data_IF_323312637275
#
_entry.id   IF_323312637275
#
_cell.length_a   1.000
_cell.length_b   1.000
_cell.length_c   1.000
_cell.angle_alpha   90.00
_cell.angle_beta   90.00
_cell.angle_gamma   90.00
#
_symmetry.space_group_name_H-M   'P 1'
#
loop_
_entity.id
_entity.type
_entity.pdbx_description
1 polymer ?
#
# COMPACT_ATOMS: atom_id res chain seq x y z
N UNK A 1 -7.78 9.45 13.87
CA UNK A 1 -8.72 8.17 14.10
C UNK A 1 -8.90 7.42 12.06
N UNK A 2 -8.41 6.26 12.01
CA UNK A 2 -8.19 4.99 12.57
C UNK A 2 -7.21 4.28 11.68
N UNK A 3 -5.73 3.85 12.75
CA UNK A 3 -4.67 3.37 12.46
C UNK A 3 -4.78 2.44 12.93
N UNK A 4 -5.45 1.35 11.47
CA UNK A 4 -5.01 -0.20 11.01
C UNK A 4 -3.39 -0.61 10.71
N UNK A 5 -3.22 -0.62 12.06
CA UNK A 5 -2.05 -0.97 12.76
C UNK A 5 -2.25 -2.77 12.35
N UNK A 6 -1.13 -2.78 10.82
CA UNK A 6 -0.91 -4.42 10.60
C UNK A 6 0.25 -5.28 11.18
N UNK A 7 -0.28 -6.39 10.98
CA UNK A 7 0.39 -6.86 12.58
C UNK A 7 1.14 -8.18 11.86
N UNK A 8 2.32 -8.05 12.14
CA UNK A 8 3.46 -8.88 11.53
C UNK A 8 3.10 -10.29 11.65
N UNK A 9 3.42 -11.16 11.12
CA UNK A 9 3.58 -13.07 10.68
C UNK A 9 3.35 -13.10 12.42
N UNK A 10 2.41 -14.12 11.96
CA UNK A 10 2.31 -14.99 13.45
C UNK A 10 3.20 -15.46 13.90
N UNK A 11 4.13 -15.47 15.15
CA UNK A 11 5.21 -16.19 15.74
C UNK A 11 4.54 -16.68 16.45
N UNK A 12 4.53 -18.68 16.74
CA UNK A 12 4.66 -19.18 17.40
C UNK A 12 5.76 -19.50 18.99
N UNK A 13 5.44 -19.42 19.87
CA UNK A 13 6.29 -19.32 21.41
C UNK A 13 6.18 -20.60 21.65
N UNK A 14 5.39 -21.02 22.53
CA UNK A 14 5.16 -21.81 23.34
C UNK A 14 5.29 -22.21 25.17
N UNK A 15 5.83 -20.66 25.31
CA UNK A 15 6.37 -20.47 26.69
C UNK A 15 5.49 -19.92 27.96
N UNK A 16 5.87 -20.39 28.84
CA UNK A 16 5.66 -20.10 30.12
C UNK A 16 4.84 -18.67 30.30
N UNK A 17 4.28 -18.06 31.02
CA UNK A 17 4.15 -16.19 31.82
C UNK A 17 3.92 -16.62 33.30
N UNK A 18 4.41 -15.65 33.67
CA UNK A 18 4.06 -15.20 35.07
C UNK A 18 3.11 -13.96 35.21
N UNK A 19 1.86 -14.62 35.84
CA UNK A 19 1.03 -13.47 36.43
C UNK A 19 1.30 -12.52 37.18
N UNK A 20 1.39 -11.08 37.20
CA UNK A 20 2.14 -10.29 38.58
C UNK A 20 1.02 -9.23 38.97
N UNK A 21 -0.35 -9.62 38.05
CA UNK A 21 -1.42 -8.90 38.87
C UNK A 21 -2.60 -9.87 39.02
N UNK A 22 -3.61 -10.17 40.16
CA UNK A 22 -4.39 -11.27 40.36
C UNK A 22 -6.20 -10.35 39.97
N UNK A 23 -5.94 -9.19 39.52
CA UNK A 23 -7.11 -8.57 39.05
C UNK A 23 -7.45 -9.38 38.15
N UNK A 24 -8.19 -10.35 37.86
CA UNK A 24 -9.31 -11.27 37.07
C UNK A 24 -10.26 -10.07 36.89
N UNK A 25 -10.52 -9.82 35.11
CA UNK A 25 -12.24 -9.76 34.89
C UNK A 25 -13.29 -10.45 35.45
N UNK A 26 -13.86 -9.67 36.41
CA UNK A 26 -14.99 -11.14 37.11
C UNK A 26 -16.16 -11.14 36.33
N UNK A 27 -16.28 -10.76 35.00
CA UNK A 27 -17.55 -10.73 34.37
C UNK A 27 -17.92 -12.28 33.44
N UNK A 28 -16.50 -13.07 33.28
CA UNK A 28 -16.72 -14.24 32.55
C UNK A 28 -16.39 -15.48 33.99
N UNK A 29 -16.79 -15.17 35.45
CA UNK A 29 -16.78 -15.83 36.53
C UNK A 29 -18.12 -16.85 36.72
N UNK A 30 -19.11 -16.50 36.10
CA UNK A 30 -20.46 -17.11 35.81
C UNK A 30 -19.94 -18.39 35.09
N UNK A 31 -19.67 -18.83 34.21
CA UNK A 31 -19.47 -19.42 33.37
C UNK A 31 -18.62 -20.28 33.83
N UNK A 32 -17.70 -20.57 34.93
CA UNK A 32 -16.73 -21.44 34.82
C UNK A 32 -14.93 -21.55 34.31
N UNK A 33 -15.25 -20.52 33.13
CA UNK A 33 -13.51 -20.38 32.81
C UNK A 33 -13.13 -19.36 33.68
N UNK A 34 -11.78 -19.48 34.12
CA UNK A 34 -10.57 -18.60 34.11
C UNK A 34 -11.07 -17.97 34.00
N UNK A 35 -10.61 -16.55 34.33
CA UNK A 35 -10.87 -14.75 34.19
C UNK A 35 -9.43 -14.51 33.71
N UNK A 36 -9.16 -13.60 32.66
CA UNK A 36 -8.01 -13.25 31.47
C UNK A 36 -7.21 -12.43 32.88
N UNK A 37 -6.06 -12.74 32.66
CA UNK A 37 -4.93 -11.89 33.62
C UNK A 37 -4.80 -10.64 32.82
N UNK A 38 -4.93 -9.15 33.76
CA UNK A 38 -4.96 -7.85 33.56
C UNK A 38 -3.49 -7.34 32.89
N UNK A 39 -2.53 -7.98 33.57
CA UNK A 39 -1.50 -8.00 34.03
C UNK A 39 -0.46 -9.49 33.80
N UNK A 40 0.34 -9.93 32.72
CA UNK A 40 1.24 -10.71 32.97
C UNK A 40 2.94 -10.48 32.51
N UNK A 41 3.47 -11.08 32.71
CA UNK A 41 5.26 -10.87 31.70
C UNK A 41 5.10 -12.54 31.55
N UNK A 42 6.55 -11.74 30.52
CA UNK A 42 6.83 -12.86 29.88
C UNK A 42 8.32 -12.27 29.36
N UNK A 43 9.54 -13.03 29.39
CA UNK A 43 10.99 -12.84 29.36
C UNK A 43 11.44 -11.62 30.20
N UNK A 44 10.70 -11.21 31.16
CA UNK A 44 10.87 -10.03 31.45
C UNK A 44 10.08 -8.92 31.52
N UNK A 45 9.66 -9.09 30.31
CA UNK A 45 8.87 -7.84 29.88
C UNK A 45 7.74 -7.99 30.35
N UNK A 46 6.82 -6.95 30.93
CA UNK A 46 5.34 -6.93 31.19
C UNK A 46 4.13 -6.25 30.33
N UNK A 47 3.14 -7.22 29.84
CA UNK A 47 2.16 -6.91 29.31
C UNK A 47 0.96 -6.81 29.79
N UNK A 48 0.31 -5.06 29.38
CA UNK A 48 -1.22 -4.99 29.90
C UNK A 48 -2.34 -5.62 28.67
N UNK A 49 -3.59 -6.37 29.28
CA UNK A 49 -4.51 -6.24 28.29
C UNK A 49 -5.02 -5.35 28.03
N UNK A 50 -5.17 -4.83 27.03
CA UNK A 50 -6.27 -3.89 26.76
C UNK A 50 -7.50 -4.13 25.64
N UNK A 51 -7.60 -5.30 25.46
CA UNK A 51 -8.54 -6.12 25.06
C UNK A 51 -8.81 -7.42 24.94
N UNK A 52 -10.04 -8.23 24.88
CA UNK A 52 -9.93 -9.48 24.53
C UNK A 52 -10.65 -9.85 23.70
N UNK A 53 -9.98 -9.83 22.46
CA UNK A 53 -10.38 -10.35 21.01
C UNK A 53 -11.28 -11.31 20.65
N UNK A 54 -10.81 -12.96 21.15
CA UNK A 54 -11.90 -13.96 21.22
C UNK A 54 -11.29 -14.75 22.47
N UNK A 55 -12.21 -15.64 22.46
CA UNK A 55 -12.60 -16.56 24.14
C UNK A 55 -12.21 -18.24 23.20
N UNK A 56 -11.65 -18.99 23.37
CA UNK A 56 -12.07 -20.02 23.08
C UNK A 56 -11.72 -21.77 24.65
N UNK A 57 -11.95 -22.76 23.96
CA UNK A 57 -11.78 -23.78 24.78
C UNK A 57 -10.89 -25.15 23.87
N UNK A 58 -10.18 -25.49 23.96
CA UNK A 58 -9.63 -27.26 23.81
C UNK A 58 -10.25 -28.65 24.77
N UNK A 59 -10.65 -29.07 23.98
CA UNK A 59 -11.47 -30.20 24.44
C UNK A 59 -9.90 -31.39 24.74
N UNK A 60 -10.11 -32.08 25.34
CA UNK A 60 -9.09 -33.69 25.21
C UNK A 60 -10.56 -35.06 25.80
N UNK A 61 -10.50 -36.13 25.31
CA UNK A 61 -11.29 -37.42 25.08
C UNK A 61 -11.06 -37.95 26.91
N UNK A 62 -11.86 -38.40 27.33
CA UNK A 62 -11.59 -38.98 28.76
C UNK A 62 -10.72 -39.96 28.98
N UNK A 63 -9.47 -39.89 29.31
CA UNK A 63 -8.66 -41.15 29.65
C UNK A 63 -9.20 -42.46 29.79
N UNK A 64 -10.15 -42.56 30.34
CA UNK A 64 -10.57 -43.99 30.51
C UNK A 64 -11.91 -44.48 29.81
N UNK A 65 -11.98 -43.83 28.25
CA UNK A 65 -12.58 -44.51 27.19
C UNK A 65 -14.06 -44.01 26.83
N UNK A 66 -14.86 -43.50 28.28
CA UNK A 66 -15.66 -43.12 28.11
C UNK A 66 -16.82 -42.30 27.26
N UNK A 67 -16.10 -41.93 26.08
CA UNK A 67 -16.75 -40.78 25.15
C UNK A 67 -16.41 -40.03 25.52
N UNK A 68 -16.61 -39.44 26.68
CA UNK A 68 -16.76 -38.38 27.07
C UNK A 68 -15.93 -37.20 26.88
N UNK A 69 -16.26 -35.66 26.56
CA UNK A 69 -15.05 -34.82 26.12
C UNK A 69 -14.68 -34.02 27.15
N UNK A 70 -13.16 -33.42 28.02
CA UNK A 70 -13.43 -33.10 28.97
C UNK A 70 -12.50 -31.81 28.51
N UNK A 71 -13.02 -30.34 28.83
CA UNK A 71 -11.59 -28.77 28.91
C UNK A 71 -10.35 -29.31 28.95
N UNK A 72 -9.84 -29.29 27.92
CA UNK A 72 -8.22 -29.45 28.10
C UNK A 72 -7.31 -28.13 28.61
N UNK A 73 -7.82 -26.70 27.61
CA UNK A 73 -6.98 -25.69 27.84
C UNK A 73 -8.32 -24.48 27.44
N UNK A 74 -8.45 -23.25 28.52
CA UNK A 74 -8.97 -22.15 27.73
C UNK A 74 -7.72 -21.45 27.33
N UNK A 75 -8.18 -20.70 25.64
CA UNK A 75 -7.59 -19.92 24.48
C UNK A 75 -7.95 -18.69 24.98
N UNK A 76 -7.41 -17.45 24.29
CA UNK A 76 -7.81 -16.38 24.79
C UNK A 76 -6.71 -15.42 23.55
N UNK A 77 -7.15 -14.65 22.94
CA UNK A 77 -6.71 -13.84 21.99
C UNK A 77 -7.09 -12.70 22.43
N UNK A 78 -5.56 -11.93 23.28
CA UNK A 78 -5.91 -10.72 23.47
C UNK A 78 -4.98 -9.52 22.61
N UNK A 79 -5.47 -8.33 23.36
CA UNK A 79 -4.88 -7.31 22.57
C UNK A 79 -3.85 -6.54 23.82
N UNK A 80 -3.03 -6.33 23.60
CA UNK A 80 -2.06 -5.56 24.47
C UNK A 80 -2.20 -3.86 24.53
N UNK A 81 -2.04 -2.91 25.54
CA UNK A 81 -1.86 -1.71 25.07
C UNK A 81 -0.64 -1.19 24.50
N UNK A 82 0.09 -1.93 24.25
CA UNK A 82 1.11 -1.72 23.29
C UNK A 82 1.23 -2.14 21.78
N UNK A 83 -0.10 -2.80 21.56
CA UNK A 83 -0.90 -3.39 20.45
C UNK A 83 -0.52 -4.73 19.84
N UNK A 84 0.04 -5.60 20.43
CA UNK A 84 0.80 -6.80 20.27
C UNK A 84 -0.79 -7.62 20.53
N UNK A 85 -1.34 -8.22 19.34
CA UNK A 85 -1.75 -9.75 19.87
C UNK A 85 -1.45 -11.45 20.17
N UNK A 86 -1.79 -11.69 21.42
CA UNK A 86 -1.36 -12.79 21.99
C UNK A 86 -2.04 -13.44 22.26
N UNK A 87 -2.03 -14.57 21.94
CA UNK A 87 -2.96 -15.90 22.31
C UNK A 87 -2.27 -17.11 23.57
N UNK A 88 -3.48 -16.48 24.31
CA UNK A 88 -2.86 -17.22 25.70
C UNK A 88 -3.10 -18.71 25.97
N UNK A 89 -2.77 -20.08 26.81
CA UNK A 89 -3.45 -21.12 27.03
C UNK A 89 -3.61 -20.62 28.34
N UNK A 90 -4.42 -21.69 29.14
CA UNK A 90 -5.08 -21.12 30.32
C UNK A 90 -5.07 -23.37 30.73
N UNK A 91 -4.02 -23.41 31.58
CA UNK A 91 -4.63 -25.12 32.04
C UNK A 91 -4.74 -25.06 33.15
N UNK A 92 -6.12 -25.70 33.76
CA UNK A 92 -6.35 -26.03 35.11
C UNK A 92 -5.56 -26.84 35.34
N UNK A 93 -4.61 -26.72 36.40
CA UNK A 93 -3.76 -27.71 37.47
C UNK A 93 -4.94 -27.94 38.20
N UNK A 94 -5.19 -28.90 39.09
CA UNK A 94 -6.03 -29.26 39.84
C UNK A 94 -5.26 -29.30 41.46
N UNK A 95 -5.02 -27.63 41.56
CA UNK A 95 -4.62 -27.16 42.43
C UNK A 95 -3.74 -25.45 42.37
N UNK A 96 -4.77 -25.13 43.59
CA UNK A 96 -4.59 -23.27 43.19
C UNK A 96 -4.01 -21.96 42.53
N UNK A 97 -2.54 -22.71 41.41
CA UNK A 97 -2.28 -21.82 40.52
C UNK A 97 -2.45 -22.34 39.05
N UNK A 98 -3.43 -21.42 38.14
CA UNK A 98 -3.83 -22.07 36.83
C UNK A 98 -2.59 -21.26 35.90
N UNK A 99 -2.04 -22.72 35.62
CA UNK A 99 -0.94 -22.35 34.76
C UNK A 99 -0.85 -21.44 33.31
N UNK A 100 -0.32 -20.55 33.04
CA UNK A 100 -0.60 -19.85 31.58
C UNK A 100 0.95 -19.78 31.08
N UNK A 101 0.41 -19.79 29.65
CA UNK A 101 1.56 -20.19 28.28
C UNK A 101 1.17 -19.26 27.65
N UNK A 102 1.96 -18.10 27.15
CA UNK A 102 1.34 -17.40 25.77
C UNK A 102 2.27 -18.52 24.35
N UNK A 103 1.65 -18.65 23.36
CA UNK A 103 1.19 -19.74 22.45
C UNK A 103 1.88 -19.18 20.99
N UNK A 104 1.14 -18.06 21.23
CA UNK A 104 1.39 -16.79 19.57
C UNK A 104 1.36 -15.58 20.20
N UNK A 105 2.28 -14.77 19.00
CA UNK A 105 2.29 -13.72 19.45
C UNK A 105 2.70 -13.27 17.95
N UNK A 106 1.18 -11.99 18.00
CA UNK A 106 1.96 -10.96 16.21
C UNK A 106 2.27 -9.63 17.22
N UNK A 107 3.06 -9.14 16.37
CA UNK A 107 3.27 -7.41 17.07
C UNK A 107 2.95 -6.77 16.31
N UNK A 108 2.36 -5.72 16.39
CA UNK A 108 2.18 -4.48 15.68
C UNK A 108 3.43 -4.10 15.16
N UNK A 109 3.61 -3.35 13.60
CA UNK A 109 4.66 -3.10 13.42
C UNK A 109 5.21 -1.57 13.78
N UNK A 110 6.33 -1.71 14.55
CA UNK A 110 6.23 -0.58 15.38
C UNK A 110 7.42 0.22 14.36
N UNK A 111 6.88 1.44 14.37
CA UNK A 111 7.45 2.77 13.45
C UNK A 111 9.02 3.00 13.62
N UNK A 112 9.84 2.69 12.63
CA UNK A 112 11.62 2.87 13.09
C UNK A 112 11.48 4.24 13.07
N UNK A 113 12.12 4.68 14.43
CA UNK A 113 12.97 5.75 14.98
C UNK A 113 13.12 6.76 15.90
N UNK A 114 13.73 6.53 17.00
CA UNK A 114 14.17 7.77 17.76
C UNK A 114 15.58 8.03 17.52
N UNK A 115 16.03 9.05 17.12
CA UNK A 115 16.06 10.56 17.54
C UNK A 115 16.27 11.50 16.06
N UNK A 116 15.81 12.57 16.12
CA UNK A 116 15.65 13.82 16.55
C UNK A 116 14.05 14.59 16.29
N UNK A 117 13.84 14.82 17.45
CA UNK A 117 12.66 15.75 18.01
C UNK A 117 12.68 16.59 16.71
N UNK A 118 11.76 16.73 15.66
CA UNK A 118 10.65 17.31 15.01
C UNK A 118 9.02 17.03 14.95
N UNK A 119 8.04 16.95 15.60
CA UNK A 119 6.63 16.67 15.74
C UNK A 119 6.47 17.40 14.42
N UNK A 120 6.25 16.63 13.12
CA UNK A 120 5.51 16.86 11.78
C UNK A 120 4.40 16.93 12.30
N UNK A 121 3.79 18.05 12.50
CA UNK A 121 2.42 18.35 12.22
C UNK A 121 1.70 18.28 10.92
N UNK A 122 0.88 17.21 11.12
CA UNK A 122 0.15 16.65 9.73
C UNK A 122 0.20 17.77 8.57
N UNK A 123 0.67 17.79 7.12
CA UNK A 123 1.06 18.23 6.60
C UNK A 123 -0.07 18.85 6.02
N UNK A 124 -1.00 20.19 6.26
CA UNK A 124 -2.19 20.52 6.06
C UNK A 124 -2.07 20.44 4.53
N UNK A 125 -0.75 20.52 3.40
CA UNK A 125 -1.03 20.91 2.07
C UNK A 125 -0.86 18.96 1.14
N UNK A 126 -0.90 19.76 -0.32
CA UNK A 126 -1.53 18.79 -0.86
C UNK A 126 -0.41 17.04 -0.48
N UNK A 127 -0.69 16.21 -0.77
CA UNK A 127 0.10 15.10 -1.34
C UNK A 127 1.29 15.15 -2.22
N UNK A 128 2.81 15.01 -1.84
CA UNK A 128 3.42 15.67 -2.74
C UNK A 128 3.80 14.38 -3.62
N UNK A 129 3.93 13.89 -5.04
CA UNK A 129 3.75 12.79 -5.83
C UNK A 129 5.57 13.05 -6.24
N UNK A 130 6.23 12.28 -6.34
CA UNK A 130 7.26 11.92 -7.18
C UNK A 130 6.34 10.67 -8.28
N UNK A 131 6.80 10.97 -9.98
CA UNK A 131 6.40 10.03 -10.85
C UNK A 131 7.64 9.30 -11.38
N UNK A 132 7.87 7.95 -11.78
CA UNK A 132 8.36 7.59 -12.19
C UNK A 132 8.09 6.99 -13.67
N UNK A 133 8.88 7.38 -14.45
CA UNK A 133 8.35 7.40 -16.15
C UNK A 133 9.62 6.75 -16.62
N UNK A 134 9.57 5.89 -17.91
CA UNK A 134 10.32 5.13 -18.59
C UNK A 134 10.26 5.64 -20.29
N UNK A 135 9.02 6.43 -20.45
CA UNK A 135 8.43 6.26 -21.90
C UNK A 135 7.74 7.68 -22.35
N UNK A 136 6.77 7.30 -22.84
CA UNK A 136 6.13 8.46 -23.52
C UNK A 136 5.51 9.32 -22.28
N UNK A 137 5.15 9.11 -20.86
CA UNK A 137 4.42 9.69 -20.08
C UNK A 137 3.42 9.82 -20.30
N UNK A 138 2.17 9.49 -21.09
CA UNK A 138 0.69 9.56 -21.26
C UNK A 138 -0.07 9.63 -20.02
N UNK A 139 0.92 8.63 -18.97
CA UNK A 139 0.19 8.64 -17.65
C UNK A 139 0.31 9.25 -16.83
N UNK A 140 1.40 10.05 -16.96
CA UNK A 140 2.14 11.52 -16.17
C UNK A 140 1.53 12.76 -16.95
N UNK A 141 1.21 12.43 -18.09
CA UNK A 141 0.13 13.32 -18.64
C UNK A 141 -1.38 14.28 -18.13
N UNK A 142 -2.09 12.73 -17.27
CA UNK A 142 -3.19 12.74 -17.47
C UNK A 142 -3.37 13.16 -15.58
N UNK A 143 -1.87 12.69 -14.93
CA UNK A 143 -1.63 13.10 -13.49
C UNK A 143 -1.69 14.64 -13.70
N UNK A 144 -0.60 15.40 -14.77
CA UNK A 144 -0.25 16.69 -14.97
C UNK A 144 -2.12 17.56 -14.82
N UNK A 145 -2.40 16.57 -15.98
CA UNK A 145 -3.83 17.88 -16.46
C UNK A 145 -4.90 17.75 -15.40
N UNK A 146 -5.52 16.73 -14.51
CA UNK A 146 -5.88 16.76 -13.62
C UNK A 146 -5.63 17.51 -12.43
N UNK A 147 -4.28 17.58 -11.77
CA UNK A 147 -3.68 18.61 -10.81
C UNK A 147 -4.25 20.25 -11.11
N UNK A 148 -3.59 20.11 -12.97
CA UNK A 148 -3.60 21.60 -13.16
C UNK A 148 -5.38 22.25 -13.26
N UNK A 149 -6.76 20.95 -13.69
CA UNK A 149 -8.23 21.03 -14.01
C UNK A 149 -8.63 21.03 -12.14
N UNK A 150 -7.97 20.54 -11.65
CA UNK A 150 -9.09 20.75 -9.76
C UNK A 150 -8.14 22.20 -10.02
N UNK A 151 -7.18 22.47 -9.64
CA UNK A 151 -6.98 23.82 -8.87
C UNK A 151 -7.33 24.89 -9.86
N UNK A 152 -7.92 24.75 -11.15
CA UNK A 152 -8.03 25.89 -11.71
C UNK A 152 -9.66 26.34 -11.47
N UNK A 153 -10.21 25.01 -11.18
CA UNK A 153 -11.70 24.89 -10.66
C UNK A 153 -11.89 25.25 -9.45
N UNK A 154 -10.92 25.16 -8.39
CA UNK A 154 -10.98 26.07 -7.31
C UNK A 154 -10.60 27.72 -7.07
N UNK A 155 -9.84 27.83 -8.09
CA UNK A 155 -9.38 29.36 -8.21
C UNK A 155 -10.55 29.82 -8.91
N UNK A 156 -11.48 29.62 -9.05
CA UNK A 156 -12.86 29.96 -9.82
C UNK A 156 -13.02 30.26 -11.14
N UNK A 157 -11.99 29.49 -11.96
CA UNK A 157 -11.64 29.87 -13.45
C UNK A 157 -12.35 28.88 -13.71
N UNK A 158 -13.68 29.19 -14.12
CA UNK A 158 -14.72 28.45 -15.02
C UNK A 158 -14.31 28.74 -16.78
N UNK A 159 -14.18 27.83 -17.40
CA UNK A 159 -14.10 27.67 -18.66
C UNK A 159 -14.89 28.82 -19.75
N UNK A 160 -14.55 30.34 -19.56
CA UNK A 160 -15.09 31.44 -20.87
C UNK A 160 -14.70 30.36 -21.83
N UNK A 161 -16.14 30.07 -22.87
CA UNK A 161 -15.75 29.18 -23.86
C UNK A 161 -16.33 28.13 -24.43
N UNK A 162 -17.70 28.26 -23.95
CA UNK A 162 -18.73 26.97 -24.84
C UNK A 162 -20.09 28.36 -25.45
N UNK A 163 -19.59 28.62 -26.33
CA UNK A 163 -20.56 29.73 -26.63
C UNK A 163 -21.87 28.74 -27.37
N UNK A 164 -22.74 27.94 -26.61
CA UNK A 164 -23.85 27.49 -27.33
C UNK A 164 -24.53 28.29 -28.19
N UNK A 165 -24.37 27.44 -29.53
CA UNK A 165 -25.16 28.32 -30.34
C UNK A 165 -26.62 28.26 -29.56
N UNK A 166 -27.14 28.84 -29.48
CA UNK A 166 -28.80 29.89 -28.89
C UNK A 166 -28.53 30.39 -27.94
N UNK A 167 -28.09 31.88 -27.76
CA UNK A 167 -28.02 32.63 -26.77
C UNK A 167 -29.26 32.42 -25.34
N UNK A 168 -29.28 31.95 -24.95
CA UNK A 168 -30.17 31.49 -23.65
C UNK A 168 -29.05 31.61 -22.52
N UNK A 169 -29.00 32.79 -21.52
CA UNK A 169 -27.87 32.91 -20.19
C UNK A 169 -29.16 31.76 -19.58
N UNK A 170 -28.67 30.69 -19.33
CA UNK A 170 -29.28 29.93 -17.96
C UNK A 170 -28.36 30.98 -16.71
N UNK A 171 -29.19 31.97 -16.20
CA UNK A 171 -28.97 32.41 -14.82
C UNK A 171 -29.23 31.29 -13.79
N UNK A 172 -28.16 30.44 -13.93
CA UNK A 172 -28.00 28.89 -12.60
C UNK A 172 -26.93 29.19 -11.47
N UNK A 173 -27.00 30.05 -10.82
CA UNK A 173 -26.33 30.30 -9.56
C UNK A 173 -26.16 29.05 -8.78
N UNK A 174 -24.84 28.16 -9.47
CA UNK A 174 -24.83 26.97 -8.30
C UNK A 174 -23.74 27.55 -7.30
N UNK A 175 -23.89 27.31 -6.35
CA UNK A 175 -23.24 27.41 -5.41
C UNK A 175 -21.70 27.34 -5.39
N UNK A 176 -21.35 28.14 -5.43
CA UNK A 176 -19.54 28.41 -5.93
C UNK A 176 -18.95 28.19 -4.83
N UNK A 177 -19.98 27.36 -3.66
CA UNK A 177 -19.35 26.98 -1.86
C UNK A 177 -18.42 25.76 -2.26
N UNK A 178 -17.34 25.64 -2.11
CA UNK A 178 -15.95 24.91 -1.74
C UNK A 178 -15.58 23.66 -2.87
N UNK A 179 -15.34 24.45 -4.24
CA UNK A 179 -14.56 23.33 -5.15
C UNK A 179 -13.23 22.95 -4.57
N UNK A 180 -13.12 21.72 -3.77
CA UNK A 180 -11.83 21.92 -3.41
C UNK A 180 -10.73 21.41 -4.10
N UNK A 181 -8.89 22.24 -4.01
CA UNK A 181 -7.81 21.90 -4.81
C UNK A 181 -7.37 20.58 -4.53
N UNK A 182 -6.91 20.67 -5.68
CA UNK A 182 -5.99 18.62 -6.12
C UNK A 182 -5.84 18.54 -4.59
N UNK A 183 -5.74 17.52 -4.26
CA UNK A 183 -5.63 16.94 -3.01
C UNK A 183 -3.70 16.38 -2.99
N UNK A 184 -3.44 16.13 -4.02
CA UNK A 184 -1.70 16.32 -4.77
C UNK A 184 -1.30 17.29 -5.58
N UNK A 185 -0.10 16.85 -5.59
CA UNK A 185 0.98 18.19 -6.10
C UNK A 185 2.08 17.11 -6.74
N UNK A 186 2.32 17.33 -8.36
CA UNK A 186 3.99 16.02 -8.62
C UNK A 186 4.70 17.30 -8.36
N UNK A 187 5.37 16.74 -7.33
CA UNK A 187 6.98 17.37 -7.12
C UNK A 187 8.29 17.07 -7.77
N UNK A 188 8.30 16.00 -8.38
CA UNK A 188 9.13 16.00 -9.36
C UNK A 188 8.69 14.32 -10.12
N UNK A 189 9.59 14.11 -11.31
CA UNK A 189 9.50 13.09 -12.32
C UNK A 189 10.77 12.75 -12.17
N UNK A 190 10.89 11.32 -12.69
CA UNK A 190 12.31 10.44 -12.19
C UNK A 190 12.29 9.53 -13.60
N UNK A 191 12.94 9.66 -14.70
CA UNK A 191 13.07 8.66 -15.80
C UNK A 191 14.57 7.77 -15.68
N UNK A 192 14.22 6.70 -15.83
CA UNK A 192 15.45 5.79 -16.16
C UNK A 192 15.88 6.11 -17.79
N UNK A 193 15.05 6.72 -18.70
CA UNK A 193 15.41 6.62 -19.70
C UNK A 193 16.23 8.23 -20.20
N UNK A 194 17.16 8.73 -20.66
CA UNK A 194 17.46 9.90 -21.03
C UNK A 194 16.23 11.16 -22.39
N UNK A 195 16.26 9.93 -23.06
CA UNK A 195 15.08 10.21 -24.16
C UNK A 195 13.38 9.92 -23.91
N UNK A 196 13.10 9.92 -22.55
CA UNK A 196 11.53 9.43 -22.21
C UNK A 196 11.21 10.82 -22.84
N UNK A 197 9.97 10.73 -23.64
CA UNK A 197 9.07 11.81 -23.77
C UNK A 197 8.77 12.47 -22.56
N UNK A 198 8.48 12.20 -21.16
CA UNK A 198 7.82 12.30 -19.94
C UNK A 198 8.41 13.61 -19.77
N UNK A 199 9.99 13.52 -20.08
CA UNK A 199 10.87 14.67 -19.56
C UNK A 199 10.50 15.92 -20.31
N UNK A 200 9.99 15.69 -21.16
CA UNK A 200 9.47 17.25 -22.15
C UNK A 200 8.36 17.34 -20.97
N UNK A 201 7.52 16.61 -21.06
CA UNK A 201 6.01 17.08 -20.90
C UNK A 201 6.45 17.86 -19.29
N UNK A 202 7.11 16.95 -18.46
CA UNK A 202 7.70 17.10 -16.80
C UNK A 202 8.13 19.18 -17.17
N UNK A 203 8.88 19.63 -18.02
CA UNK A 203 9.37 20.63 -18.56
C UNK A 203 8.72 21.33 -18.89
N UNK A 204 7.72 21.23 -19.99
CA UNK A 204 6.26 21.85 -20.12
C UNK A 204 5.60 21.77 -18.96
N UNK A 205 5.20 21.44 -17.67
CA UNK A 205 4.71 21.58 -16.93
C UNK A 205 5.13 22.21 -15.44
N UNK A 206 6.78 22.95 -15.62
CA UNK A 206 7.55 23.44 -14.80
C UNK A 206 7.74 22.54 -13.46
N UNK A 207 7.50 21.00 -14.03
CA UNK A 207 8.18 20.44 -13.12
C UNK A 207 9.33 19.74 -12.89
N UNK A 208 10.10 19.54 -11.90
CA UNK A 208 11.61 19.15 -12.17
C UNK A 208 12.04 17.58 -12.38
N UNK A 209 12.73 18.08 -13.40
CA UNK A 209 12.73 16.08 -13.96
C UNK A 209 14.29 15.37 -14.10
N UNK A 210 14.11 14.55 -13.21
CA UNK A 210 15.68 13.94 -13.03
C UNK A 210 15.94 12.62 -13.77
N UNK A 211 17.06 12.28 -14.40
CA UNK A 211 17.66 11.21 -15.32
C UNK A 211 18.04 10.15 -13.40
N UNK A 212 17.75 9.09 -14.01
CA UNK A 212 17.76 8.15 -12.63
C UNK A 212 18.10 6.58 -13.96
N UNK A 213 18.71 6.95 -14.97
CA UNK A 213 19.14 5.42 -15.30
C UNK A 213 20.11 4.70 -14.74
N UNK A 214 20.67 3.38 -15.21
CA UNK A 214 21.75 2.99 -15.06
C UNK A 214 23.50 3.86 -14.85
N UNK A 215 23.27 3.98 -16.01
CA UNK A 215 24.19 4.57 -17.07
C UNK A 215 24.52 6.19 -16.30
N UNK A 216 23.17 6.89 -15.78
CA UNK A 216 23.36 8.26 -15.44
C UNK A 216 24.11 8.27 -13.44
N UNK A 217 23.27 6.85 -12.84
CA UNK A 217 23.74 6.64 -11.86
C UNK A 217 25.37 6.12 -11.69
N UNK A 218 25.35 5.23 -11.98
CA UNK A 218 26.87 4.45 -12.13
C UNK A 218 27.95 4.90 -13.07
N UNK A 219 28.03 5.74 -13.59
CA UNK A 219 28.81 6.24 -14.83
C UNK A 219 29.00 5.15 -15.97
N UNK A 220 29.27 5.87 -17.04
CA UNK A 220 29.34 4.81 -18.40
C UNK A 220 30.15 3.33 -18.31
N UNK A 221 31.45 3.20 -17.59
CA UNK A 221 31.88 2.43 -17.92
C UNK A 221 31.68 0.89 -16.88
N UNK A 222 31.09 1.87 -15.02
CA UNK A 222 30.55 1.00 -14.39
C UNK A 222 29.09 -0.03 -14.68
N UNK A 223 28.32 0.59 -15.75
CA UNK A 223 26.85 0.50 -16.39
C UNK A 223 27.36 -0.57 -17.18
N UNK A 224 28.24 -0.34 -18.04
CA UNK A 224 28.20 -1.65 -18.68
C UNK A 224 28.96 -3.06 -18.24
N UNK A 225 29.71 -3.26 -16.83
CA UNK A 225 29.66 -4.23 -16.66
C UNK A 225 29.07 -5.09 -15.22
N UNK A 226 28.66 -3.92 -14.62
CA UNK A 226 27.25 -4.60 -13.90
C UNK A 226 26.16 -5.36 -14.27
N UNK A 227 25.84 -6.23 -13.12
CA UNK A 227 24.95 -7.07 -13.27
C UNK A 227 23.65 -6.70 -13.62
N UNK A 228 22.56 -6.93 -13.54
CA UNK A 228 20.95 -6.69 -13.29
C UNK A 228 20.75 -6.08 -12.58
N UNK A 229 20.39 -6.61 -11.64
CA UNK A 229 20.83 -6.35 -9.99
C UNK A 229 21.38 -5.45 -9.61
N UNK A 230 22.46 -5.16 -9.57
CA UNK A 230 23.82 -3.97 -9.81
C UNK A 230 22.85 -2.66 -10.15
N UNK A 231 22.83 -3.23 -11.09
CA UNK A 231 21.89 -1.40 -12.12
C UNK A 231 20.54 -1.31 -10.96
N UNK A 232 19.96 -2.27 -10.56
CA UNK A 232 18.00 -2.21 -10.16
C UNK A 232 18.37 -1.05 -9.20
N UNK A 233 19.31 -1.51 -7.86
CA UNK A 233 19.66 -1.46 -7.19
C UNK A 233 20.21 -0.25 -7.17
N UNK A 234 21.44 0.24 -7.85
CA UNK A 234 21.32 1.53 -8.31
C UNK A 234 20.73 2.75 -8.71
N UNK A 235 19.75 2.42 -9.33
CA UNK A 235 18.84 3.02 -9.83
C UNK A 235 17.63 3.46 -8.29
N UNK A 236 17.42 2.42 -7.79
CA UNK A 236 16.52 2.58 -6.35
C UNK A 236 17.13 3.05 -5.46
N UNK A 237 18.65 2.90 -5.23
CA UNK A 237 19.32 3.73 -4.23
C UNK A 237 18.79 5.64 -4.42
N UNK A 238 19.29 5.70 -5.81
CA UNK A 238 19.16 6.95 -6.53
C UNK A 238 17.49 7.87 -6.34
N UNK A 239 17.01 6.73 -6.46
CA UNK A 239 15.44 6.51 -6.38
C UNK A 239 14.80 7.56 -5.01
N UNK A 240 15.39 6.72 -4.10
CA UNK A 240 15.57 7.43 -2.51
C UNK A 240 15.82 8.39 -2.29
N UNK A 241 17.51 8.22 -2.67
CA UNK A 241 17.57 10.02 -2.45
C UNK A 241 17.39 11.01 -2.93
N UNK A 242 16.80 10.63 -4.30
CA UNK A 242 15.75 11.90 -4.85
C UNK A 242 14.20 12.05 -4.16
N UNK A 243 14.01 10.90 -4.01
CA UNK A 243 12.55 11.17 -3.27
C UNK A 243 12.48 11.74 -1.87
N UNK A 244 13.62 11.62 -0.73
CA UNK A 244 13.50 12.13 0.16
C UNK A 244 14.32 13.80 -0.72
N UNK A 245 15.09 13.88 -0.77
CA UNK A 245 15.53 15.58 -1.69
C UNK A 245 14.05 16.29 -2.03
N UNK A 246 13.41 15.91 -3.02
CA UNK A 246 12.02 16.50 -3.49
C UNK A 246 10.72 16.27 -2.45
N UNK A 247 10.90 15.85 -1.20
CA UNK A 247 10.06 15.74 -0.52
C UNK A 247 8.43 14.77 -0.16
N UNK A 248 9.21 14.08 -0.79
CA UNK A 248 8.14 12.63 -2.21
C UNK A 248 7.24 12.37 -0.83
N UNK A 249 5.95 12.25 -0.58
CA UNK A 249 5.21 11.55 0.16
C UNK A 249 4.79 10.28 -0.66
N UNK A 250 4.62 10.08 -1.74
CA UNK A 250 4.48 9.15 -2.61
C UNK A 250 5.31 8.77 -4.16
N UNK A 251 5.65 7.54 -4.34
CA UNK A 251 6.31 7.24 -5.45
C UNK A 251 5.00 6.65 -6.75
N UNK A 252 5.01 7.23 -7.66
CA UNK A 252 3.77 6.46 -8.80
C UNK A 252 4.57 6.06 -9.88
N UNK A 253 4.47 4.55 -10.13
CA UNK A 253 5.60 4.24 -11.28
C UNK A 253 4.21 4.32 -12.61
N UNK A 254 4.32 4.97 -13.24
CA UNK A 254 3.50 5.51 -14.65
C UNK A 254 4.00 4.75 -15.69
N UNK A 255 4.41 3.39 -16.11
CA UNK A 255 5.30 2.59 -17.10
C UNK A 255 6.66 2.68 -16.39
N UNK A 256 7.61 2.78 -15.40
CA UNK A 256 8.57 2.50 -15.15
C UNK A 256 9.05 1.17 -14.93
N UNK A 257 10.26 1.09 -16.14
CA UNK A 257 10.66 -0.11 -16.32
C UNK A 257 11.54 -1.40 -15.38
N UNK A 258 12.00 -0.15 -14.52
CA UNK A 258 13.27 -0.57 -13.79
C UNK A 258 12.68 -1.46 -12.25
N UNK A 259 12.18 -2.33 -11.78
CA UNK A 259 11.59 -3.31 -10.60
C UNK A 259 12.58 -2.39 -9.61
N UNK A 260 11.80 -1.40 -8.77
CA UNK A 260 12.17 -1.00 -7.58
C UNK A 260 12.84 -2.13 -6.37
N UNK A 261 13.90 -1.90 -5.66
CA UNK A 261 14.14 -2.88 -5.18
C UNK A 261 14.77 -1.95 -3.01
N UNK A 262 15.09 -2.76 -2.85
CA UNK A 262 15.93 -2.38 -1.44
C UNK A 262 15.58 -1.65 -0.61
N UNK A 263 15.86 -0.36 -0.36
CA UNK A 263 15.51 0.26 0.96
C UNK A 263 14.46 1.58 0.22
N UNK A 264 14.43 1.86 -0.63
CA UNK A 264 13.44 2.42 -1.20
C UNK A 264 12.39 1.90 -1.31
N UNK A 265 11.99 0.80 -0.94
CA UNK A 265 10.50 0.12 -1.13
C UNK A 265 10.54 -0.45 0.42
N UNK A 266 11.04 -0.34 1.27
CA UNK A 266 10.93 -0.28 2.80
C UNK A 266 10.68 1.42 3.26
N UNK A 267 11.40 2.18 2.73
CA UNK A 267 11.32 3.57 2.97
C UNK A 267 9.73 4.18 2.91
N UNK A 268 9.49 3.82 1.33
CA UNK A 268 7.83 4.20 1.23
C UNK A 268 6.75 2.79 1.28
N UNK A 269 6.99 1.71 1.98
CA UNK A 269 5.99 0.81 2.33
C UNK A 269 4.70 1.44 2.37
N UNK A 270 3.57 0.97 1.54
CA UNK A 270 2.54 1.31 1.33
C UNK A 270 2.27 2.71 1.15
N UNK A 271 3.12 3.56 0.34
CA UNK A 271 3.28 4.63 -0.43
C UNK A 271 3.79 4.49 -1.82
N UNK A 272 4.26 3.11 -2.57
CA UNK A 272 4.21 3.35 -3.66
C UNK A 272 3.72 2.32 -4.41
N UNK A 273 2.96 3.49 -5.43
CA UNK A 273 2.05 2.84 -6.46
C UNK A 273 2.37 2.64 -8.23
N UNK A 274 1.88 0.94 -9.03
CA UNK A 274 2.30 1.14 -9.97
C UNK A 274 1.14 0.89 -10.58
N UNK A 275 0.89 1.24 -12.05
CA UNK A 275 0.01 0.84 -13.06
C UNK A 275 0.24 -0.30 -13.79
N UNK A 276 -0.21 -1.46 -13.67
CA UNK A 276 0.35 -2.63 -14.50
C UNK A 276 -1.27 -2.51 -15.67
N UNK A 277 -0.67 -2.82 -16.97
CA UNK A 277 -1.63 -2.51 -18.37
C UNK A 277 -2.48 -4.20 -18.49
N UNK A 278 -2.76 -5.07 -17.24
CA UNK A 278 -3.44 -5.71 -17.12
C UNK A 278 -4.75 -6.05 -16.01
N UNK A 279 -5.65 -6.85 -15.78
CA UNK A 279 -6.45 -7.52 -14.59
C UNK A 279 -5.35 -8.38 -13.98
N UNK A 280 -4.54 -7.57 -12.91
CA UNK A 280 -3.40 -8.58 -11.63
C UNK A 280 -4.24 -9.64 -10.99
N UNK A 281 -4.45 -10.96 -10.85
CA UNK A 281 -3.13 -11.27 -11.30
C UNK A 281 -2.72 -12.30 -11.95
N UNK A 282 -3.72 -11.99 -13.28
CA UNK A 282 -3.51 -12.08 -14.63
C UNK A 282 -2.25 -11.35 -15.16
N UNK A 283 -1.58 -11.76 -16.48
CA UNK A 283 -0.43 -11.42 -17.51
C UNK A 283 0.32 -10.53 -16.71
N UNK A 284 0.62 -10.62 -15.32
CA UNK A 284 1.77 -9.76 -14.21
C UNK A 284 2.97 -10.65 -14.20
N UNK A 285 3.91 -10.12 -13.67
CA UNK A 285 5.36 -10.32 -12.71
C UNK A 285 6.36 -10.13 -14.18
N UNK A 286 7.85 -10.96 -14.45
CA UNK A 286 8.84 -10.68 -14.96
C UNK A 286 8.48 -10.74 -16.46
N UNK A 287 8.20 -9.71 -17.35
CA UNK A 287 8.68 -10.30 -18.81
C UNK A 287 6.85 -9.34 -19.03
N UNK A 288 6.24 -9.53 -18.45
CA UNK A 288 4.43 -8.63 -18.73
C UNK A 288 4.78 -7.18 -18.55
N UNK A 289 5.19 -6.58 -19.58
CA UNK A 289 5.33 -5.17 -19.60
C UNK A 289 4.81 -4.82 -21.02
N UNK A 290 4.31 -3.51 -20.91
CA UNK A 290 4.00 -2.86 -22.15
C UNK A 290 3.77 -3.60 -23.46
N UNK A 291 3.73 -3.64 -24.77
CA UNK A 291 3.40 -4.18 -25.54
C UNK A 291 2.90 -6.00 -25.20
N UNK A 292 3.70 -6.50 -24.57
CA UNK A 292 4.02 -7.65 -24.52
C UNK A 292 2.60 -8.53 -23.67
N UNK A 293 1.80 -7.41 -22.74
CA UNK A 293 1.22 -7.56 -21.90
C UNK A 293 -0.12 -8.32 -22.48
N UNK A 294 -0.69 -7.12 -23.43
CA UNK A 294 -1.40 -7.28 -24.72
C UNK A 294 -1.31 -8.36 -25.58
N UNK A 295 -0.17 -8.77 -26.32
CA UNK A 295 0.35 -9.64 -27.22
C UNK A 295 -0.31 -11.16 -26.08
N UNK A 296 -0.30 -11.37 -25.03
CA UNK A 296 0.06 -12.26 -24.02
C UNK A 296 -1.75 -12.48 -23.71
N UNK A 297 -2.66 -11.53 -24.06
CA UNK A 297 -3.92 -11.38 -23.04
C UNK A 297 -4.84 -11.67 -24.81
N UNK A 298 -4.01 -11.11 -25.72
CA UNK A 298 -4.59 -11.95 -27.03
C UNK A 298 -4.41 -13.19 -27.57
N UNK A 299 -3.25 -13.82 -27.17
CA UNK A 299 -2.63 -15.03 -27.21
C UNK A 299 -3.66 -15.59 -26.93
N UNK A 300 -4.16 -15.69 -25.32
CA UNK A 300 -4.57 -16.43 -24.38
C UNK A 300 -6.35 -16.23 -25.02
N UNK A 301 -6.83 -15.90 -25.31
CA UNK A 301 -8.19 -16.04 -25.55
C UNK A 301 -8.82 -14.75 -24.75
N UNK A 302 -8.62 -14.23 -24.03
CA UNK A 302 -9.64 -13.95 -23.39
C UNK A 302 -10.44 -12.96 -23.61
N UNK A 303 -11.56 -12.94 -23.19
CA UNK A 303 -12.56 -12.03 -23.29
C UNK A 303 -12.62 -10.24 -23.07
N UNK A 304 -12.03 -10.79 -21.41
CA UNK A 304 -11.67 -9.16 -21.15
C UNK A 304 -10.35 -8.69 -20.88
N UNK A 305 -9.91 -7.34 -20.89
CA UNK A 305 -8.28 -7.01 -20.20
C UNK A 305 -8.70 -5.50 -19.75
N UNK A 306 -7.80 -4.58 -19.21
CA UNK A 306 -7.71 -3.96 -18.65
C UNK A 306 -6.74 -3.14 -18.13
N UNK A 307 -6.76 -2.43 -16.77
CA UNK A 307 -5.37 -2.19 -16.06
C UNK A 307 -5.82 -2.24 -14.55
N UNK A 308 -4.70 -2.43 -13.80
CA UNK A 308 -4.38 -2.78 -12.48
C UNK A 308 -4.18 -1.51 -11.99
N UNK A 309 -4.24 -0.76 -10.46
CA UNK A 309 -3.50 0.30 -10.29
C UNK A 309 -3.29 -0.58 -8.14
N UNK A 310 -2.28 -1.04 -8.74
CA UNK A 310 -1.66 -1.52 -7.14
C UNK A 310 -0.64 -1.24 -6.37
N UNK A 311 -0.57 -1.38 -5.05
CA UNK A 311 0.44 -1.25 -3.93
C UNK A 311 1.70 -1.90 -4.35
N UNK A 312 3.42 -1.29 -4.44
CA UNK A 312 4.20 -1.96 -4.54
C UNK A 312 4.52 -2.69 -3.48
N UNK A 313 5.37 -3.60 -3.62
CA UNK A 313 6.05 -4.62 -2.68
C UNK A 313 7.14 -5.00 -2.73
N UNK A 314 7.93 -6.03 -2.22
CA UNK A 314 9.07 -6.50 -2.63
C UNK A 314 8.67 -7.98 -3.74
N UNK A 315 7.93 -7.97 -4.24
CA UNK A 315 7.77 -8.84 -5.56
C UNK A 315 7.17 -7.72 -6.75
N UNK A 316 7.13 -8.95 -7.67
CA UNK A 316 6.92 -8.19 -9.16
C UNK A 316 4.96 -8.45 -9.37
N UNK A 317 4.86 -6.99 -9.22
CA UNK A 317 2.89 -7.06 -9.48
C UNK A 317 2.61 -7.78 -8.34
N UNK A 318 2.51 -7.64 -7.55
CA UNK A 318 2.27 -8.94 -6.14
C UNK A 318 1.83 -8.17 -5.57
N UNK A 319 1.96 -6.58 -5.20
CA UNK A 319 1.42 -6.10 -3.75
C UNK A 319 -0.67 -5.79 -4.20
N UNK A 320 -0.99 -5.13 -2.89
CA UNK A 320 -2.23 -5.07 -2.87
C UNK A 320 -2.93 -4.43 -4.17
N UNK A 321 -3.79 -5.01 -4.76
CA UNK A 321 -4.92 -4.12 -5.45
C UNK A 321 -5.25 -3.24 -5.03
N UNK A 322 -5.41 -1.75 -5.86
CA UNK A 322 -6.30 -0.80 -4.96
C UNK A 322 -7.08 -0.77 -6.23
N UNK A 323 -7.32 -0.71 -7.37
CA UNK A 323 -8.47 -0.80 -8.49
C UNK A 323 -8.09 -1.25 -9.54
N UNK A 324 -9.07 -1.59 -10.43
CA UNK A 324 -9.16 -2.04 -11.65
C UNK A 324 -9.66 -1.28 -12.37
N UNK A 325 -9.34 -1.44 -13.69
CA UNK A 325 -10.09 -1.26 -14.95
C UNK A 325 -10.51 -2.33 -15.98
N UNK A 326 -11.80 -2.46 -16.83
CA UNK A 326 -12.12 -3.32 -17.71
C UNK A 326 -12.32 -2.46 -18.44
N UNK A 327 -12.21 -3.36 -19.50
CA UNK A 327 -12.16 -3.52 -20.93
C UNK A 327 -12.54 -4.77 -22.07
N UNK A 328 -13.05 -4.44 -23.01
CA UNK A 328 -13.28 -5.96 -23.55
C UNK A 328 -12.54 -5.69 -24.26
N UNK A 329 -12.14 -7.61 -25.43
CA UNK A 329 -11.76 -8.31 -25.71
C UNK A 329 -12.38 -7.89 -27.12
N UNK A 330 -12.15 -7.44 -28.35
CA UNK A 330 -13.06 -7.70 -29.72
C UNK A 330 -12.12 -8.35 -30.74
N UNK A 331 -13.53 -8.85 -31.15
CA UNK A 331 -12.67 -10.29 -32.29
C UNK A 331 -12.09 -9.42 -33.11
N UNK A 332 -10.68 -9.37 -33.68
CA UNK A 332 -9.65 -8.89 -34.31
C UNK A 332 -9.35 -7.87 -34.21
N UNK A 333 -9.03 -7.99 -32.65
CA UNK A 333 -8.04 -7.07 -31.65
C UNK A 333 -6.58 -7.29 -32.34
N UNK A 334 -6.02 -6.15 -32.16
CA UNK A 334 -4.05 -6.38 -32.54
C UNK A 334 -3.90 -5.93 -30.75
N UNK A 335 -2.30 -5.40 -30.18
CA UNK A 335 -1.94 -4.98 -29.43
C UNK A 335 -1.90 -3.75 -29.03
N UNK A 336 -1.80 -2.93 -30.39
CA UNK A 336 -2.57 -1.54 -30.39
C UNK A 336 -4.04 -0.99 -30.58
N UNK A 337 -4.71 -1.89 -30.85
CA UNK A 337 -5.87 -1.37 -30.86
C UNK A 337 -6.82 -1.79 -29.58
N UNK A 338 -5.99 -2.78 -29.08
CA UNK A 338 -6.49 -3.40 -27.59
C UNK A 338 -5.74 -2.45 -25.86
N UNK A 339 -4.80 -1.90 -26.69
CA UNK A 339 -4.18 -0.70 -25.97
C UNK A 339 -4.80 0.48 -26.06
N UNK A 340 -4.75 1.13 -27.27
CA UNK A 340 -5.80 2.02 -27.38
C UNK A 340 -6.90 2.49 -26.54
N UNK A 341 -7.66 1.15 -26.51
CA UNK A 341 -8.76 0.76 -25.65
C UNK A 341 -8.91 1.28 -23.91
N UNK A 342 -7.77 0.26 -23.59
CA UNK A 342 -7.06 0.20 -22.30
C UNK A 342 -6.56 1.79 -22.08
N UNK A 343 -5.79 2.81 -22.90
CA UNK A 343 -5.01 4.04 -22.27
C UNK A 343 -6.15 4.86 -21.64
N UNK A 344 -6.81 5.31 -22.56
CA UNK A 344 -8.03 6.26 -21.52
C UNK A 344 -7.96 5.85 -19.96
N UNK A 345 -8.32 4.07 -19.69
CA UNK A 345 -8.96 3.35 -18.54
C UNK A 345 -7.06 3.31 -17.31
N UNK A 346 -6.25 3.80 -18.24
CA UNK A 346 -4.86 3.39 -17.13
C UNK A 346 -4.91 4.93 -16.72
N UNK A 347 -5.39 5.97 -17.59
CA UNK A 347 -5.04 7.68 -17.03
C UNK A 347 -6.23 7.88 -15.87
N UNK A 348 -7.52 7.29 -16.20
CA UNK A 348 -8.40 7.43 -14.94
C UNK A 348 -8.43 6.88 -13.68
N UNK A 349 -7.57 5.46 -13.89
CA UNK A 349 -7.48 4.62 -13.07
C UNK A 349 -6.17 4.98 -12.09
N UNK A 350 -4.57 5.24 -12.77
CA UNK A 350 -3.66 6.34 -11.95
C UNK A 350 -4.16 7.40 -10.98
N UNK A 351 -4.95 8.44 -11.66
CA UNK A 351 -5.43 9.43 -11.10
C UNK A 351 -6.08 9.11 -9.91
N UNK A 352 -7.10 8.11 -10.12
CA UNK A 352 -7.65 7.73 -8.55
C UNK A 352 -6.96 7.07 -7.85
N UNK A 353 -6.11 6.39 -8.29
CA UNK A 353 -5.38 5.68 -7.10
C UNK A 353 -4.74 6.58 -6.31
N UNK A 354 -3.77 7.66 -6.93
CA UNK A 354 -3.05 8.88 -5.94
C UNK A 354 -4.48 9.67 -5.38
N UNK A 355 -5.61 9.85 -5.59
CA UNK A 355 -6.10 10.60 -4.71
C UNK A 355 -7.00 9.93 -3.72
N UNK A 356 -6.98 8.06 -4.01
CA UNK A 356 -7.21 7.50 -3.14
C UNK A 356 -6.45 7.25 -1.44
N UNK A 357 -5.11 7.56 -2.05
CA UNK A 357 -3.81 8.07 -1.26
C UNK A 357 -3.79 9.16 -0.48
N UNK A 358 -4.34 10.10 -1.25
CA UNK A 358 -4.50 11.48 -0.55
C UNK A 358 -5.09 11.77 0.70
N UNK A 359 -6.45 10.80 0.34
CA UNK A 359 -7.61 10.88 1.07
C UNK A 359 -7.09 9.78 2.73
N UNK A 360 -6.73 9.28 2.27
CA UNK A 360 -5.88 8.62 4.01
C UNK A 360 -4.88 8.94 4.66
N UNK A 361 -4.55 10.32 4.14
CA UNK A 361 -3.37 11.13 5.21
C UNK A 361 -3.79 11.10 6.57
#
# INVERSE_FOLDING_TARGET
MNSSGELLPEQFIGESVTVTDSAFDASVMASGAPGVPSVFSWRGTSYRVRAVLHTGKTNRPCRHGSGERYIDKHVYCVETETGEVMTLYCRRTSGRKAGWTLYSLRKKARPMIQSDKKTAAASSGPLRVAVLVSGGGTNLQAIIDEQRRMNRLAAGAFAEGSVCANGVFAEGGADTDDVAACPYEVCAVFSDRKDAYALERARQAGIPAEIVSPYAVLGADKAKSATRDEKRFAVSDRVLALSRAYEADILVLAGFLTVLGGAVIDAYGGRIINLHPALLPKFGGEGMWGRHVHEAVLASGEAESGCTVHLVDGGCDTGKILLQRRVPVLPGDTPETLYARIAPCEHEALVAGIKMLAELR
#
